data_IF_853753175171
#
_entry.id   IF_853753175171
#
_cell.length_a   1.000
_cell.length_b   1.000
_cell.length_c   1.000
_cell.angle_alpha   90.00
_cell.angle_beta   90.00
_cell.angle_gamma   90.00
#
_symmetry.space_group_name_H-M   'P 1'
#
loop_
_entity.id
_entity.type
_entity.pdbx_description
1 polymer ?
#
# COMPACT_ATOMS: atom_id res chain seq x y z
N UNK A 1 -5.10 67.01 -1.82
CA UNK A 1 -4.16 65.53 -1.64
C UNK A 1 -4.76 64.56 -1.14
N UNK A 2 -5.60 64.62 0.13
CA UNK A 2 -5.78 63.09 1.23
C UNK A 2 -7.00 62.36 0.04
N UNK A 3 -7.75 62.87 -0.54
CA UNK A 3 -8.89 62.19 -0.89
C UNK A 3 -8.29 62.06 -2.55
N UNK A 4 -7.48 62.22 -3.12
CA UNK A 4 -6.73 61.92 -4.49
C UNK A 4 -5.56 60.74 -4.02
N UNK A 5 -5.39 60.67 -2.94
CA UNK A 5 -4.54 59.30 -2.34
C UNK A 5 -5.39 58.17 -1.77
N UNK A 6 -6.43 58.65 -1.49
CA UNK A 6 -7.48 57.62 -1.03
C UNK A 6 -8.25 56.97 -2.33
N UNK A 7 -8.40 57.68 -3.53
CA UNK A 7 -8.98 57.02 -4.49
C UNK A 7 -8.15 55.93 -5.21
N UNK A 8 -6.89 56.81 -5.69
CA UNK A 8 -5.71 55.43 -6.02
C UNK A 8 -5.73 54.60 -5.20
N UNK A 9 -5.67 54.69 -3.77
CA UNK A 9 -5.39 53.27 -3.46
C UNK A 9 -6.78 52.32 -3.26
N UNK A 10 -7.62 52.73 -3.64
CA UNK A 10 -9.26 51.72 -3.72
C UNK A 10 -8.96 51.55 -5.24
N UNK A 11 -8.37 52.01 -6.69
CA UNK A 11 -8.38 51.78 -7.44
C UNK A 11 -7.43 50.82 -7.50
N UNK A 12 -6.23 50.55 -6.99
CA UNK A 12 -5.06 49.77 -6.76
C UNK A 12 -5.21 48.21 -6.33
N UNK A 13 -6.26 48.58 -4.95
CA UNK A 13 -7.43 47.59 -4.65
C UNK A 13 -8.62 46.78 -5.27
N UNK A 14 -8.99 47.56 -6.05
CA UNK A 14 -10.20 46.68 -7.37
C UNK A 14 -8.70 45.92 -8.49
N UNK A 15 -8.10 46.46 -8.89
CA UNK A 15 -7.09 45.87 -9.80
C UNK A 15 -6.57 44.80 -9.12
N UNK A 16 -6.20 44.89 -7.71
CA UNK A 16 -5.24 43.55 -7.49
C UNK A 16 -6.50 42.55 -7.23
N UNK A 17 -7.82 42.70 -6.33
CA UNK A 17 -8.61 41.57 -6.28
C UNK A 17 -9.51 41.36 -7.64
N UNK A 18 -9.68 42.23 -9.21
CA UNK A 18 -9.74 41.42 -9.84
C UNK A 18 -8.70 40.72 -10.66
N UNK A 19 -7.18 40.72 -10.52
CA UNK A 19 -6.31 40.28 -10.76
C UNK A 19 -6.31 38.67 -10.05
N UNK A 20 -6.52 38.72 -8.83
CA UNK A 20 -6.94 37.83 -7.57
C UNK A 20 -7.80 36.57 -8.83
N UNK A 21 -9.42 37.22 -9.29
CA UNK A 21 -10.17 36.75 -8.93
C UNK A 21 -9.78 35.70 -10.28
N UNK A 22 -9.41 36.37 -11.68
CA UNK A 22 -8.93 36.16 -12.84
C UNK A 22 -7.81 34.80 -12.21
N UNK A 23 -6.81 34.40 -11.87
CA UNK A 23 -6.00 33.49 -11.28
C UNK A 23 -6.58 32.79 -10.85
N UNK A 24 -7.45 32.61 -9.34
CA UNK A 24 -8.21 32.06 -8.73
C UNK A 24 -9.10 31.16 -9.75
N UNK A 25 -10.02 31.84 -10.94
CA UNK A 25 -10.41 31.34 -11.75
C UNK A 25 -9.61 30.11 -12.78
N UNK A 26 -8.82 30.51 -13.11
CA UNK A 26 -8.02 29.79 -13.52
C UNK A 26 -6.79 28.54 -13.20
N UNK A 27 -6.72 28.66 -11.97
CA UNK A 27 -6.26 27.52 -11.13
C UNK A 27 -7.73 26.61 -11.14
N UNK A 28 -9.11 27.49 -10.94
CA UNK A 28 -10.41 26.16 -10.63
C UNK A 28 -10.26 25.74 -12.33
N UNK A 29 -10.28 25.70 -13.09
CA UNK A 29 -10.51 25.49 -14.13
C UNK A 29 -9.25 24.76 -14.54
N UNK A 30 -8.40 24.97 -14.40
CA UNK A 30 -7.52 23.67 -14.57
C UNK A 30 -7.48 22.43 -13.74
N UNK A 31 -8.02 22.51 -12.38
CA UNK A 31 -8.29 21.53 -11.55
C UNK A 31 -9.53 20.63 -12.03
N UNK A 32 -10.58 21.53 -13.02
CA UNK A 32 -11.81 21.01 -13.24
C UNK A 32 -11.76 20.04 -14.06
N UNK A 33 -10.72 20.47 -15.15
CA UNK A 33 -10.07 19.52 -16.23
C UNK A 33 -8.93 18.24 -16.16
N UNK A 34 -8.38 18.73 -15.20
CA UNK A 34 -7.26 17.37 -14.60
C UNK A 34 -8.39 16.27 -13.99
N UNK A 35 -9.32 16.77 -13.14
CA UNK A 35 -10.16 15.87 -12.66
C UNK A 35 -11.06 14.90 -13.55
N UNK A 36 -11.31 15.53 -14.87
CA UNK A 36 -12.44 14.99 -15.84
C UNK A 36 -11.23 13.44 -16.46
N UNK A 37 -9.74 14.64 -16.77
CA UNK A 37 -8.72 13.48 -17.39
C UNK A 37 -8.19 12.43 -16.78
N UNK A 38 -9.36 12.26 -15.22
CA UNK A 38 -8.50 10.97 -14.66
C UNK A 38 -9.08 9.66 -14.97
N UNK A 39 -8.46 9.14 -15.84
CA UNK A 39 -8.35 7.35 -16.33
C UNK A 39 -8.34 7.08 -15.18
N UNK A 40 -9.17 5.85 -15.24
CA UNK A 40 -9.26 4.65 -13.87
C UNK A 40 -8.08 3.70 -13.97
N UNK A 41 -7.03 3.45 -13.86
CA UNK A 41 -6.38 2.77 -13.62
C UNK A 41 -5.93 1.80 -13.08
N UNK A 42 -6.92 0.61 -13.97
CA UNK A 42 -7.21 -0.86 -13.09
C UNK A 42 -5.61 -1.38 -12.93
N UNK A 43 -5.17 -1.15 -11.96
CA UNK A 43 -4.06 -2.02 -11.55
C UNK A 43 -4.33 -3.44 -11.22
N UNK A 44 -4.56 -4.45 -12.24
CA UNK A 44 -4.50 -5.60 -11.49
C UNK A 44 -3.52 -6.14 -11.01
N UNK A 45 -3.43 -6.76 -9.99
CA UNK A 45 -2.27 -7.48 -9.61
C UNK A 45 -1.71 -8.56 -10.29
N UNK A 46 -1.23 -8.51 -11.29
CA UNK A 46 -0.78 -9.55 -11.91
C UNK A 46 0.44 -10.71 -11.72
N UNK A 47 0.10 -11.74 -11.38
CA UNK A 47 0.94 -13.04 -10.87
C UNK A 47 1.68 -13.33 -12.01
N UNK A 48 2.66 -12.53 -12.95
CA UNK A 48 3.15 -12.81 -13.61
C UNK A 48 4.48 -11.94 -13.25
N UNK A 49 6.02 -12.40 -12.68
CA UNK A 49 7.40 -11.82 -12.75
C UNK A 49 7.62 -12.84 -11.14
N UNK A 50 6.60 -13.96 -10.65
CA UNK A 50 7.47 -14.80 -9.87
C UNK A 50 8.34 -15.36 -10.19
N UNK A 51 9.45 -14.79 -9.96
CA UNK A 51 11.31 -16.09 -10.23
C UNK A 51 10.99 -16.63 -8.72
N UNK A 52 10.82 -17.93 -9.14
CA UNK A 52 10.92 -18.99 -7.86
C UNK A 52 12.80 -19.44 -8.19
N UNK A 53 13.51 -18.48 -7.22
CA UNK A 53 15.34 -18.94 -7.02
C UNK A 53 15.46 -20.50 -6.50
N UNK A 54 14.91 -20.73 -5.68
CA UNK A 54 14.77 -22.17 -4.98
C UNK A 54 13.50 -22.65 -4.56
N UNK A 55 13.44 -24.19 -4.79
CA UNK A 55 12.34 -24.73 -3.84
C UNK A 55 13.08 -26.15 -3.15
N UNK A 56 13.08 -26.58 -2.39
CA UNK A 56 13.12 -27.28 -1.73
C UNK A 56 12.21 -28.32 -0.95
N UNK A 57 12.63 -29.64 -0.99
CA UNK A 57 11.74 -31.01 -0.46
C UNK A 57 12.33 -31.36 0.68
N UNK A 58 11.54 -30.79 1.86
CA UNK A 58 12.59 -31.43 3.01
C UNK A 58 11.22 -32.07 3.64
N UNK A 59 12.10 -33.70 3.70
CA UNK A 59 11.77 -34.84 4.50
C UNK A 59 11.76 -34.83 5.97
N UNK A 60 10.77 -34.72 7.09
CA UNK A 60 10.74 -35.20 8.34
C UNK A 60 10.80 -36.67 9.13
N UNK A 61 11.68 -37.44 8.87
CA UNK A 61 11.26 -39.16 8.42
C UNK A 61 10.65 -39.18 10.49
N UNK A 62 9.59 -39.82 11.01
CA UNK A 62 9.00 -40.38 12.24
C UNK A 62 8.99 -42.09 12.13
N UNK A 63 10.44 -42.00 13.45
CA UNK A 63 9.35 -43.92 14.05
C UNK A 63 8.39 -43.79 15.00
N UNK A 64 7.49 -45.11 14.47
CA UNK A 64 6.68 -45.73 15.35
C UNK A 64 7.10 -46.62 16.38
N UNK A 65 7.67 -46.47 17.64
CA UNK A 65 7.60 -47.30 18.30
C UNK A 65 6.76 -48.45 19.49
N UNK A 66 6.84 -49.73 19.26
CA UNK A 66 6.07 -49.96 20.11
C UNK A 66 6.57 -50.85 21.11
N UNK A 67 6.17 -50.66 22.34
CA UNK A 67 6.96 -51.51 23.87
C UNK A 67 6.14 -52.30 24.17
N UNK A 68 6.19 -53.09 24.64
CA UNK A 68 5.49 -54.28 26.08
C UNK A 68 5.90 -53.84 27.11
N UNK A 69 4.98 -54.01 28.22
CA UNK A 69 5.81 -53.84 29.72
C UNK A 69 5.59 -55.33 30.07
N UNK A 70 6.20 -55.37 31.39
CA UNK A 70 6.16 -56.66 31.94
C UNK A 70 4.41 -56.92 32.44
N UNK A 71 3.72 -56.07 32.09
CA UNK A 71 2.45 -56.24 32.78
C UNK A 71 1.73 -56.59 31.70
N UNK A 72 2.18 -56.96 29.81
CA UNK A 72 1.67 -57.02 29.06
C UNK A 72 1.11 -55.96 28.46
N UNK A 73 0.68 -54.98 28.47
CA UNK A 73 0.12 -53.29 28.05
C UNK A 73 0.93 -52.99 26.85
N UNK A 74 0.69 -52.90 25.84
CA UNK A 74 1.33 -52.20 24.55
C UNK A 74 1.16 -50.99 25.08
N UNK A 75 2.42 -50.21 24.54
CA UNK A 75 2.52 -49.02 23.95
C UNK A 75 2.96 -48.17 22.92
N UNK A 76 2.27 -47.68 21.93
CA UNK A 76 2.76 -47.06 20.90
C UNK A 76 3.52 -45.40 21.17
N UNK A 77 4.42 -45.57 20.95
CA UNK A 77 4.83 -43.98 20.38
C UNK A 77 5.51 -43.68 19.30
N UNK A 78 5.44 -41.95 18.70
CA UNK A 78 5.93 -41.64 17.51
C UNK A 78 6.98 -40.72 18.24
N UNK A 79 8.13 -41.13 17.76
CA UNK A 79 9.38 -40.19 17.69
C UNK A 79 9.87 -39.31 16.35
N UNK A 80 10.66 -38.03 16.68
CA UNK A 80 11.09 -37.85 15.47
C UNK A 80 12.27 -38.86 15.50
N UNK A 81 12.60 -39.00 13.89
CA UNK A 81 13.76 -39.33 13.65
C UNK A 81 14.91 -38.62 13.48
N UNK A 82 14.84 -37.48 13.53
CA UNK A 82 15.95 -36.62 12.96
C UNK A 82 16.50 -36.31 14.53
N UNK A 83 15.99 -36.68 15.70
CA UNK A 83 16.63 -36.82 16.89
C UNK A 83 17.20 -37.42 17.17
N UNK A 84 18.54 -37.43 16.61
CA UNK A 84 19.97 -38.05 16.65
C UNK A 84 20.56 -37.51 17.33
N UNK A 85 20.68 -37.45 18.65
CA UNK A 85 22.43 -37.51 19.45
C UNK A 85 23.42 -38.12 19.02
#
# INVERSE_FOLDING_TARGET
>A
EAEENARALEDDLRELKDEFEKESAAITALWENAVKEREEIVVKPKKTGIEIVSFFLAWVPRWQITTRDAAGTTRTERVDASTGQ
#
